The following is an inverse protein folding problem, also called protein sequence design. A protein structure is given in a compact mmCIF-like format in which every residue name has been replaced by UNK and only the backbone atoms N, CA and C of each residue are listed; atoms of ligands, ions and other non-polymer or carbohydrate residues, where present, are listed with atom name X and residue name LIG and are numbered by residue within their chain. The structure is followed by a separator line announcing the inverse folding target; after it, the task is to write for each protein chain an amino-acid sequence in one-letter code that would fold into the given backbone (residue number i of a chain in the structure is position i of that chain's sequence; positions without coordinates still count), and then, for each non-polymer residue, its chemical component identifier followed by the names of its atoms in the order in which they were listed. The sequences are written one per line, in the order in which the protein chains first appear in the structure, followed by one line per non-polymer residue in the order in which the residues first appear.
data_IF_597963766112
#
_entry.id   IF_597963766112
#
_cell.length_a   1.000
_cell.length_b   1.000
_cell.length_c   1.000
_cell.angle_alpha   90.00
_cell.angle_beta   90.00
_cell.angle_gamma   90.00
#
_symmetry.space_group_name_H-M   'P 1'
#
loop_
_entity.id
_entity.type
_entity.pdbx_description
1 polymer ?
#
# COMPACT_ATOMS: atom_id res chain seq x y z
N UNK A 1 -32.88 16.75 -3.66
CA UNK A 1 -34.11 17.05 -3.27
C UNK A 1 -34.34 15.72 -2.37
N UNK A 2 -34.24 15.88 -1.12
CA UNK A 2 -34.42 14.47 -0.19
C UNK A 2 -35.53 15.20 0.71
N UNK A 3 -36.37 14.61 0.74
CA UNK A 3 -37.35 15.22 1.65
C UNK A 3 -37.89 14.67 2.84
N UNK A 4 -38.03 15.33 3.81
CA UNK A 4 -38.02 15.87 5.15
C UNK A 4 -39.24 14.61 5.55
N UNK A 5 -38.95 13.18 5.69
CA UNK A 5 -39.94 12.04 6.36
C UNK A 5 -39.41 11.82 7.62
N UNK A 6 -38.76 12.37 7.90
CA UNK A 6 -38.24 11.97 9.46
C UNK A 6 -38.85 12.43 10.74
N UNK A 7 -39.68 13.67 10.69
CA UNK A 7 -40.72 14.23 11.42
C UNK A 7 -41.96 13.69 11.85
N UNK A 8 -42.28 12.93 11.07
CA UNK A 8 -43.44 12.23 10.84
C UNK A 8 -43.72 10.94 12.06
N UNK A 9 -42.63 10.36 11.83
CA UNK A 9 -42.67 9.25 12.89
C UNK A 9 -42.14 9.07 14.39
N UNK A 10 -41.83 10.42 14.87
CA UNK A 10 -41.50 10.62 16.48
C UNK A 10 -42.97 11.09 16.78
N UNK A 11 -43.66 11.55 16.51
CA UNK A 11 -45.07 11.86 16.70
C UNK A 11 -46.04 10.90 17.22
N UNK A 12 -46.11 9.60 15.79
CA UNK A 12 -47.03 8.72 16.25
C UNK A 12 -46.38 7.72 17.19
N UNK A 13 -45.39 7.81 17.25
CA UNK A 13 -44.24 7.05 18.84
C UNK A 13 -44.75 7.53 19.83
N UNK A 14 -44.48 8.72 20.27
CA UNK A 14 -45.20 9.16 21.06
C UNK A 14 -46.41 9.28 21.58
N UNK A 15 -47.64 9.61 20.57
CA UNK A 15 -49.28 9.38 20.96
C UNK A 15 -49.00 7.53 21.53
N UNK A 16 -48.79 6.57 20.60
CA UNK A 16 -49.43 5.73 20.79
C UNK A 16 -48.29 5.27 22.43
N UNK A 17 -47.02 5.47 23.40
CA UNK A 17 -46.90 5.46 24.66
C UNK A 17 -47.67 6.00 25.62
N UNK A 18 -48.14 7.26 25.06
CA UNK A 18 -49.04 8.10 25.66
C UNK A 18 -50.10 7.39 26.15
N UNK A 19 -50.89 7.08 24.90
CA UNK A 19 -52.08 6.16 24.96
C UNK A 19 -52.27 4.80 25.85
N UNK A 20 -50.82 3.87 25.64
CA UNK A 20 -50.33 2.98 26.64
C UNK A 20 -50.32 3.46 27.93
N UNK A 21 -50.08 4.05 28.53
CA UNK A 21 -49.89 4.60 29.46
C UNK A 21 -51.12 5.12 30.63
N UNK A 22 -51.68 6.12 29.67
CA UNK A 22 -53.09 6.23 30.05
C UNK A 22 -53.73 5.15 30.34
N UNK A 23 -54.09 3.87 29.65
CA UNK A 23 -54.86 2.92 29.36
C UNK A 23 -54.36 1.85 31.05
N UNK A 24 -52.97 1.80 31.32
CA UNK A 24 -52.43 1.01 32.47
C UNK A 24 -53.07 1.67 33.65
N UNK A 25 -52.66 3.37 33.74
CA UNK A 25 -53.28 4.40 35.17
C UNK A 25 -54.78 3.68 35.23
N UNK A 26 -55.72 4.07 33.84
CA UNK A 26 -57.17 3.83 34.17
C UNK A 26 -57.24 2.34 34.65
N UNK A 27 -56.74 1.70 34.24
CA UNK A 27 -56.62 -0.07 34.82
C UNK A 27 -56.61 0.02 36.13
N UNK A 28 -55.34 0.30 36.85
CA UNK A 28 -54.60 0.65 38.10
C UNK A 28 -55.47 0.98 39.09
N UNK A 29 -55.94 2.23 38.66
CA UNK A 29 -57.03 3.18 39.39
C UNK A 29 -58.37 2.67 39.27
N UNK A 30 -59.04 1.51 38.43
CA UNK A 30 -60.12 0.70 38.27
C UNK A 30 -59.77 -0.39 39.85
N UNK A 31 -58.75 -0.88 39.60
CA UNK A 31 -58.29 -2.29 40.76
C UNK A 31 -58.33 -1.74 42.22
N UNK A 32 -57.49 -0.43 42.31
CA UNK A 32 -57.28 0.22 43.47
C UNK A 32 -58.67 0.37 44.19
N UNK A 33 -59.42 0.78 43.29
CA UNK A 33 -60.90 1.08 43.62
C UNK A 33 -62.03 -0.11 43.95
N UNK A 34 -61.74 -1.06 43.00
CA UNK A 34 -62.55 -2.45 42.95
C UNK A 34 -61.42 -3.35 45.09
N UNK A 35 -60.24 -2.93 44.85
CA UNK A 35 -59.80 -3.53 45.73
C UNK A 35 -60.00 -3.13 47.47
N UNK A 36 -60.16 -2.06 47.68
CA UNK A 36 -61.09 -0.74 48.75
C UNK A 36 -61.74 -1.23 49.42
N UNK A 37 -63.04 -2.37 48.64
CA UNK A 37 -64.37 -2.68 49.15
C UNK A 37 -64.00 -4.32 48.70
N UNK A 38 -64.23 -5.05 50.41
CA UNK A 38 -63.74 -6.33 49.90
C UNK A 38 -65.22 -6.78 49.14
N UNK A 39 -65.00 -7.67 48.00
CA UNK A 39 -65.98 -7.76 46.95
C UNK A 39 -66.43 -9.18 47.15
N UNK A 40 -67.99 -9.33 47.27
CA UNK A 40 -68.59 -10.67 47.76
C UNK A 40 -68.50 -10.89 46.01
N UNK A 41 -68.31 -12.59 45.80
CA UNK A 41 -68.52 -12.88 44.92
C UNK A 41 -70.08 -12.51 44.29
N UNK A 42 -69.92 -11.84 42.82
CA UNK A 42 -71.43 -11.40 41.66
C UNK A 42 -71.47 -9.87 41.66
N UNK A 43 -70.30 -8.92 42.01
CA UNK A 43 -70.89 -7.85 42.15
C UNK A 43 -70.34 -7.15 40.83
N UNK A 44 -70.71 -6.22 40.22
CA UNK A 44 -70.05 -5.10 39.05
C UNK A 44 -68.65 -4.85 39.09
N UNK A 45 -68.36 -4.75 40.36
CA UNK A 45 -66.56 -4.37 40.52
C UNK A 45 -66.31 -5.50 40.26
N UNK A 46 -66.56 -7.03 40.79
CA UNK A 46 -65.84 -8.28 40.43
C UNK A 46 -65.48 -8.24 39.03
N UNK A 47 -66.73 -8.23 38.03
CA UNK A 47 -66.05 -8.07 36.58
C UNK A 47 -65.78 -7.19 36.00
N UNK A 48 -65.78 -5.68 36.45
CA UNK A 48 -64.76 -4.51 36.12
C UNK A 48 -63.49 -5.29 36.49
N UNK A 49 -63.18 -5.34 37.61
CA UNK A 49 -61.80 -5.59 38.17
C UNK A 49 -61.61 -6.86 37.12
N UNK A 50 -61.88 -8.10 36.68
CA UNK A 50 -61.56 -9.11 35.85
C UNK A 50 -61.32 -8.27 34.60
N UNK A 51 -62.12 -7.54 33.55
CA UNK A 51 -61.53 -7.20 32.65
C UNK A 51 -60.27 -5.67 32.82
N UNK A 52 -60.18 -4.86 33.95
CA UNK A 52 -59.29 -4.41 34.31
C UNK A 52 -57.54 -5.20 34.06
N UNK A 53 -57.98 -6.56 35.02
CA UNK A 53 -56.48 -7.68 34.85
C UNK A 53 -56.18 -7.97 33.56
N UNK A 54 -57.73 -8.55 32.63
CA UNK A 54 -57.30 -9.01 31.51
C UNK A 54 -56.36 -7.69 30.41
N UNK A 55 -56.91 -6.22 30.49
CA UNK A 55 -56.20 -5.17 29.55
C UNK A 55 -54.51 -5.17 29.93
N UNK A 56 -54.89 -5.05 31.57
CA UNK A 56 -53.45 -5.29 32.41
C UNK A 56 -52.35 -6.02 31.42
N UNK A 57 -52.91 -7.57 31.81
CA UNK A 57 -51.98 -8.47 30.98
C UNK A 57 -51.51 -8.61 29.86
N UNK A 58 -52.45 -7.92 28.78
CA UNK A 58 -52.45 -7.90 27.37
C UNK A 58 -51.68 -6.58 27.42
N UNK A 59 -51.76 -5.83 28.23
CA UNK A 59 -50.58 -4.30 28.29
C UNK A 59 -49.24 -4.66 28.46
N UNK A 60 -49.11 -5.67 29.72
CA UNK A 60 -47.50 -5.75 30.03
C UNK A 60 -47.21 -7.34 29.44
N UNK A 61 -47.81 -8.22 28.47
CA UNK A 61 -47.36 -8.61 27.96
C UNK A 61 -47.09 -8.52 26.32
N UNK A 62 -47.66 -7.27 26.20
CA UNK A 62 -47.18 -6.74 24.79
C UNK A 62 -46.02 -5.55 24.71
N UNK A 63 -45.81 -4.80 26.19
CA UNK A 63 -45.06 -4.23 26.56
C UNK A 63 -43.38 -5.24 26.48
N UNK A 64 -43.68 -6.39 27.33
CA UNK A 64 -42.57 -7.14 27.25
C UNK A 64 -42.09 -7.78 25.92
N UNK A 65 -43.10 -8.37 24.85
CA UNK A 65 -42.75 -8.59 23.33
C UNK A 65 -42.07 -7.47 23.08
N UNK A 66 -42.67 -6.62 23.00
CA UNK A 66 -41.97 -5.18 21.98
C UNK A 66 -40.66 -5.07 22.72
N UNK A 67 -40.36 -4.73 23.93
CA UNK A 67 -38.93 -4.59 24.86
C UNK A 67 -37.90 -6.10 24.04
N UNK A 68 -38.63 -6.65 24.04
CA UNK A 68 -37.33 -8.06 23.72
C UNK A 68 -37.26 -8.14 22.40
N UNK A 69 -38.25 -7.59 21.32
CA UNK A 69 -38.16 -7.59 20.36
C UNK A 69 -36.38 -6.44 19.64
N UNK A 70 -36.91 -5.49 20.70
CA UNK A 70 -36.54 -3.58 20.00
C UNK A 70 -34.99 -4.06 20.68
N UNK A 71 -34.80 -5.15 21.75
CA UNK A 71 -33.40 -5.35 22.34
C UNK A 71 -32.76 -5.97 20.99
N UNK A 72 -33.02 -7.27 20.39
CA UNK A 72 -32.55 -8.02 19.58
C UNK A 72 -32.39 -7.59 18.63
N UNK A 73 -33.86 -6.44 17.75
CA UNK A 73 -32.99 -5.93 16.81
C UNK A 73 -31.85 -5.00 17.32
N UNK A 74 -32.16 -3.87 18.19
CA UNK A 74 -30.82 -3.07 18.47
C UNK A 74 -29.52 -4.01 18.87
N UNK A 75 -29.31 -4.87 19.02
CA UNK A 75 -28.31 -5.74 19.09
C UNK A 75 -27.61 -6.36 17.33
N UNK A 76 -28.60 -6.84 16.87
CA UNK A 76 -28.18 -7.45 15.34
C UNK A 76 -27.66 -6.09 14.61
N UNK A 77 -28.74 -4.91 14.77
CA UNK A 77 -28.62 -3.86 13.94
C UNK A 77 -26.71 -3.25 14.30
N UNK A 78 -26.63 -3.45 15.56
CA UNK A 78 -25.29 -2.47 15.92
C UNK A 78 -24.16 -3.44 15.91
N UNK A 79 -24.25 -5.08 15.96
CA UNK A 79 -23.56 -6.29 15.32
C UNK A 79 -23.04 -6.11 13.72
N UNK A 80 -24.26 -5.80 13.14
CA UNK A 80 -23.96 -6.16 11.46
C UNK A 80 -23.61 -4.71 11.44
N UNK A 81 -23.35 -3.65 11.96
CA UNK A 81 -22.99 -2.03 11.61
C UNK A 81 -21.11 -2.53 12.21
N UNK A 82 -21.06 -3.22 12.98
CA UNK A 82 -19.88 -3.71 13.71
C UNK A 82 -18.65 -4.68 12.43
N UNK A 83 -19.56 -5.46 11.90
CA UNK A 83 -18.65 -6.09 11.02
C UNK A 83 -19.02 -5.44 9.63
N UNK A 84 -19.85 -4.66 9.39
CA UNK A 84 -19.44 -3.78 7.88
C UNK A 84 -18.31 -2.73 8.09
N UNK A 85 -18.39 -1.99 9.39
CA UNK A 85 -16.72 -1.75 9.51
C UNK A 85 -15.73 -1.90 9.52
N UNK A 86 -15.64 -3.72 10.01
CA UNK A 86 -14.17 -4.58 9.78
C UNK A 86 -13.85 -4.66 8.68
N UNK A 87 -15.14 -5.24 7.71
CA UNK A 87 -14.71 -5.54 6.23
C UNK A 87 -14.23 -4.27 5.29
N UNK A 88 -14.87 -3.21 5.73
CA UNK A 88 -13.97 -1.75 5.06
C UNK A 88 -13.08 -1.34 5.65
N UNK A 89 -12.90 -1.63 6.79
CA UNK A 89 -11.29 -1.44 6.86
C UNK A 89 -10.63 -2.38 6.35
N UNK A 90 -11.01 -3.51 6.49
CA UNK A 90 -9.75 -4.67 5.68
C UNK A 90 -9.72 -4.41 4.16
N UNK A 91 -11.14 -4.19 3.27
CA UNK A 91 -10.88 -3.69 2.02
C UNK A 91 -9.78 -2.23 1.76
N UNK A 92 -10.07 -1.08 3.00
CA UNK A 92 -9.28 -0.07 3.13
C UNK A 92 -7.03 -0.50 3.05
N UNK A 93 -7.17 -1.41 3.73
CA UNK A 93 -5.81 -1.78 3.64
C UNK A 93 -5.36 -2.61 2.80
N UNK A 94 -6.15 -3.37 1.91
CA UNK A 94 -6.08 -4.61 1.12
C UNK A 94 -5.68 -3.35 -0.08
N UNK A 95 -6.37 -1.89 -0.44
CA UNK A 95 -6.46 -1.67 -1.32
C UNK A 95 -5.14 -0.46 -1.21
N UNK A 96 -5.28 -0.42 -0.11
CA UNK A 96 -3.61 0.85 -0.14
C UNK A 96 -2.38 -0.15 0.05
N UNK A 97 -2.46 -1.43 0.66
CA UNK A 97 -1.56 -2.69 0.07
C UNK A 97 -1.39 -2.62 -1.78
N UNK A 98 -2.41 -2.66 -2.43
CA UNK A 98 -2.58 -2.92 -3.65
C UNK A 98 -1.56 -1.33 -4.39
N UNK A 99 -2.12 -0.72 -4.38
CA UNK A 99 -1.70 0.98 -4.59
C UNK A 99 -0.29 0.77 -4.08
N UNK A 100 0.63 0.64 -2.73
CA UNK A 100 1.75 0.73 -2.67
C UNK A 100 2.58 -0.30 -3.60
N UNK A 101 1.84 -1.39 -4.13
CA UNK A 101 2.47 -2.26 -4.52
C UNK A 101 2.11 -2.06 -6.20
N UNK A 102 1.59 -1.45 -6.60
CA UNK A 102 1.79 -0.70 -8.24
C UNK A 102 2.57 0.30 -8.09
N UNK A 103 2.71 1.22 -7.49
CA UNK A 103 3.70 2.00 -7.54
C UNK A 103 5.28 1.47 -7.58
N UNK A 104 5.44 0.65 -6.64
CA UNK A 104 6.88 -0.11 -6.65
C UNK A 104 7.06 -0.41 -7.82
N UNK A 105 6.34 -1.11 -8.47
CA UNK A 105 6.54 -2.10 -10.09
C UNK A 105 6.66 -0.63 -11.02
N UNK A 106 5.43 0.33 -11.06
CA UNK A 106 5.68 0.72 -11.74
C UNK A 106 7.29 1.76 -11.57
N UNK A 107 7.27 2.19 -10.83
CA UNK A 107 8.98 2.84 -10.11
C UNK A 107 9.92 1.87 -11.43
N UNK A 108 10.20 0.32 -10.49
CA UNK A 108 10.91 -0.51 -11.13
C UNK A 108 11.25 -0.54 -12.82
N UNK A 109 9.25 -0.63 -13.19
CA UNK A 109 9.57 -0.43 -14.96
C UNK A 109 9.94 0.69 -15.21
N UNK A 110 9.81 1.82 -14.67
CA UNK A 110 10.11 3.14 -15.23
C UNK A 110 12.07 2.90 -15.00
N UNK A 111 12.37 2.94 -13.94
CA UNK A 111 14.39 2.65 -14.03
C UNK A 111 14.95 1.54 -14.80
N UNK A 112 14.07 0.88 -14.80
CA UNK A 112 14.52 -0.13 -16.09
C UNK A 112 14.56 0.56 -17.24
N UNK A 113 13.24 1.30 -18.12
CA UNK A 113 13.36 1.75 -19.71
C UNK A 113 14.04 3.17 -19.32
N UNK A 114 14.79 3.44 -18.40
CA UNK A 114 15.33 4.91 -18.72
C UNK A 114 16.70 4.83 -18.40
N UNK A 115 16.83 3.34 -17.54
CA UNK A 115 18.00 3.22 -17.60
C UNK A 115 18.89 2.55 -18.91
N UNK A 116 17.79 2.05 -19.46
CA UNK A 116 18.13 0.81 -20.98
C UNK A 116 18.09 2.72 -21.82
N UNK A 117 17.65 3.37 -21.90
CA UNK A 117 17.48 4.88 -22.88
C UNK A 117 19.11 5.50 -22.83
N UNK A 118 19.07 5.74 -21.27
CA UNK A 118 19.83 6.58 -21.03
C UNK A 118 21.56 5.81 -21.33
N UNK A 119 21.98 4.41 -21.37
CA UNK A 119 22.68 3.24 -21.81
C UNK A 119 22.75 3.30 -23.37
N UNK A 120 21.83 3.22 -24.23
CA UNK A 120 21.38 3.27 -25.76
C UNK A 120 22.28 4.87 -25.82
N UNK A 121 21.67 5.84 -25.17
CA UNK A 121 22.11 6.77 -25.57
C UNK A 121 23.62 7.24 -25.62
N UNK A 122 24.22 6.52 -24.68
CA UNK A 122 25.87 6.78 -24.26
C UNK A 122 26.57 6.29 -25.31
N UNK A 123 25.80 4.42 -25.54
CA UNK A 123 26.46 4.24 -26.79
C UNK A 123 26.96 4.60 -28.25
N UNK A 124 25.30 5.11 -28.29
CA UNK A 124 24.93 5.68 -29.66
C UNK A 124 25.99 6.93 -30.02
N UNK A 125 26.23 8.07 -28.40
CA UNK A 125 27.20 8.76 -28.87
C UNK A 125 28.89 8.24 -28.79
N UNK A 126 29.15 6.99 -27.93
CA UNK A 126 30.03 6.34 -28.33
C UNK A 126 30.20 6.68 -30.11
N UNK A 127 29.35 5.86 -30.39
CA UNK A 127 29.60 5.88 -32.10
C UNK A 127 29.86 6.83 -32.76
N UNK A 128 28.74 8.13 -32.44
CA UNK A 128 29.21 8.89 -33.19
C UNK A 128 30.89 9.63 -32.84
N UNK A 129 30.84 9.76 -32.16
CA UNK A 129 32.37 9.86 -31.58
C UNK A 129 33.16 9.84 -32.24
N UNK A 130 33.18 8.32 -32.79
CA UNK A 130 33.87 7.37 -33.37
C UNK A 130 33.72 7.25 -34.88
N UNK A 131 32.91 7.66 -35.05
CA UNK A 131 32.60 8.12 -36.49
C UNK A 131 33.54 9.74 -36.89
N UNK A 132 33.01 10.47 -36.06
CA UNK A 132 33.63 11.82 -36.21
C UNK A 132 35.03 11.74 -36.24
N UNK A 133 35.55 10.94 -35.21
CA UNK A 133 37.02 10.85 -34.78
C UNK A 133 37.56 10.13 -35.80
N UNK A 134 38.42 10.67 -36.72
CA UNK A 134 39.48 9.33 -37.75
C UNK A 134 40.94 9.37 -36.69
N UNK A 135 41.61 10.70 -36.41
CA UNK A 135 42.60 10.57 -36.00
C UNK A 135 42.96 11.88 -34.55
N UNK A 136 42.48 13.20 -35.17
CA UNK A 136 42.45 14.56 -33.96
C UNK A 136 41.11 14.99 -34.07
N UNK A 137 41.29 15.62 -32.70
CA UNK A 137 39.97 16.07 -32.26
C UNK A 137 39.97 17.78 -32.09
N UNK A 138 39.08 17.97 -32.91
CA UNK A 138 38.72 20.09 -33.13
C UNK A 138 37.72 20.08 -31.56
N UNK A 139 37.87 21.33 -31.57
CA UNK A 139 37.58 21.91 -30.05
C UNK A 139 35.94 21.56 -30.14
N UNK A 140 35.23 22.12 -31.44
CA UNK A 140 34.23 22.47 -32.04
C UNK A 140 33.23 20.89 -31.53
N UNK A 141 33.73 19.97 -32.68
CA UNK A 141 33.41 18.29 -32.01
C UNK A 141 33.71 17.97 -30.19
N UNK A 142 34.73 18.68 -29.20
CA UNK A 142 34.78 17.91 -28.39
C UNK A 142 34.05 18.37 -27.47
N UNK A 143 33.67 20.13 -27.80
CA UNK A 143 32.83 21.02 -26.71
C UNK A 143 31.06 19.72 -26.98
N UNK A 144 30.63 19.43 -28.74
CA UNK A 144 29.34 19.45 -28.48
C UNK A 144 29.23 18.58 -28.27
N UNK A 145 30.02 16.84 -28.35
CA UNK A 145 29.51 15.97 -27.80
C UNK A 145 29.78 15.50 -26.08
N UNK A 146 30.69 16.39 -25.57
CA UNK A 146 31.09 16.15 -23.99
C UNK A 146 30.20 16.95 -23.36
N UNK A 147 29.14 17.78 -24.12
CA UNK A 147 28.34 18.32 -23.44
C UNK A 147 27.08 16.51 -23.12
N UNK A 148 27.08 16.32 -24.64
CA UNK A 148 25.93 15.06 -24.45
C UNK A 148 26.41 14.39 -23.31
N UNK A 149 27.86 13.86 -23.15
CA UNK A 149 28.11 13.24 -22.65
C UNK A 149 28.21 13.33 -20.68
N UNK A 150 27.97 14.46 -20.39
CA UNK A 150 27.47 15.48 -18.99
C UNK A 150 26.24 15.06 -18.89
N UNK A 151 25.44 15.12 -19.62
CA UNK A 151 24.10 14.64 -19.43
C UNK A 151 23.80 13.63 -19.42
N UNK A 152 24.07 12.30 -20.43
CA UNK A 152 24.47 10.94 -19.83
C UNK A 152 24.93 10.80 -18.38
N UNK A 153 26.26 10.98 -17.83
CA UNK A 153 26.35 11.13 -16.81
C UNK A 153 25.71 11.93 -15.30
N UNK A 154 24.86 12.70 -15.67
CA UNK A 154 23.89 12.89 -14.37
C UNK A 154 22.83 12.25 -14.56
N UNK A 155 22.29 11.57 -15.34
CA UNK A 155 21.30 10.71 -16.07
C UNK A 155 21.83 9.45 -15.00
N UNK A 156 22.75 8.94 -14.91
CA UNK A 156 23.26 7.71 -13.97
C UNK A 156 23.60 8.25 -12.94
N UNK A 157 23.78 9.21 -12.34
CA UNK A 157 23.90 9.47 -11.07
C UNK A 157 22.90 9.80 -10.26
N UNK A 158 21.61 10.41 -11.17
CA UNK A 158 20.24 10.18 -10.67
C UNK A 158 20.01 8.85 -10.12
N UNK A 159 19.69 8.21 -11.69
CA UNK A 159 19.96 6.57 -11.09
C UNK A 159 20.29 5.73 -9.95
N UNK A 160 21.52 6.58 -9.58
CA UNK A 160 22.47 6.08 -8.22
C UNK A 160 21.40 6.58 -7.16
N UNK A 161 21.27 8.09 -7.29
CA UNK A 161 20.53 8.27 -6.25
C UNK A 161 18.66 8.02 -6.20
N UNK A 162 18.16 7.76 -7.02
CA UNK A 162 17.13 7.30 -6.55
C UNK A 162 16.84 5.52 -6.11
N UNK A 163 17.87 4.79 -6.73
CA UNK A 163 18.06 3.34 -6.05
C UNK A 163 17.64 3.27 -4.93
N UNK A 164 17.96 3.79 -3.57
CA UNK A 164 17.78 3.47 -2.34
C UNK A 164 16.11 4.03 -2.10
N UNK A 165 15.46 4.94 -2.65
CA UNK A 165 14.28 5.53 -2.36
C UNK A 165 13.55 4.21 -2.92
N UNK A 166 13.45 3.38 -3.73
CA UNK A 166 12.47 2.35 -4.01
C UNK A 166 12.92 1.12 -2.94
N UNK A 167 12.11 1.41 -2.05
CA UNK A 167 11.69 0.03 -0.99
C UNK A 167 11.42 -1.14 -1.27
N UNK A 168 12.13 -1.84 -2.16
CA UNK A 168 11.61 -2.61 -2.64
C UNK A 168 12.36 -3.68 -1.83
N UNK A 169 12.19 -5.18 -2.14
CA UNK A 169 12.97 -6.46 -1.08
C UNK A 169 13.66 -7.15 -2.23
N UNK A 170 12.34 -7.18 -3.68
CA UNK A 170 12.84 -7.68 -4.77
C UNK A 170 14.54 -7.10 -5.27
N UNK A 171 14.92 -5.95 -5.03
CA UNK A 171 16.08 -5.58 -4.97
C UNK A 171 17.05 -6.04 -4.72
N UNK A 172 16.85 -6.70 -3.11
CA UNK A 172 18.17 -7.22 -2.40
C UNK A 172 18.25 -8.79 -2.59
N UNK A 173 17.02 -9.37 -2.52
CA UNK A 173 17.37 -10.68 -3.04
C UNK A 173 16.30 -11.17 -4.73
N UNK A 174 17.11 -11.14 -5.68
CA UNK A 174 16.72 -11.45 -6.99
C UNK A 174 16.37 -12.86 -7.44
N UNK A 175 16.79 -13.93 -6.04
CA UNK A 175 16.85 -15.03 -6.47
C UNK A 175 16.12 -16.32 -5.74
N UNK A 176 14.75 -15.34 -5.41
CA UNK A 176 13.93 -16.36 -4.46
C UNK A 176 13.27 -17.57 -4.94
N UNK A 177 13.68 -17.82 -6.29
CA UNK A 177 12.66 -18.50 -6.74
C UNK A 177 13.57 -19.63 -7.94
N UNK A 178 14.79 -19.43 -8.05
CA UNK A 178 15.11 -21.09 -9.20
C UNK A 178 16.21 -20.94 -8.10
N UNK A 179 16.16 -22.63 -8.35
CA UNK A 179 17.11 -23.62 -8.07
C UNK A 179 18.34 -23.73 -8.72
N UNK A 180 18.86 -22.08 -8.98
CA UNK A 180 20.69 -21.76 -10.00
C UNK A 180 21.59 -22.73 -9.56
N UNK A 181 21.26 -23.74 -9.48
CA UNK A 181 22.62 -24.50 -9.10
C UNK A 181 24.09 -25.25 -10.17
N UNK A 182 23.68 -24.07 -10.90
CA UNK A 182 24.58 -24.11 -12.26
C UNK A 182 25.36 -22.66 -12.39
N UNK A 183 25.22 -21.66 -11.33
CA UNK A 183 26.49 -20.26 -11.74
C UNK A 183 27.20 -20.44 -11.04
N UNK A 184 28.46 -19.89 -10.87
CA UNK A 184 29.74 -19.88 -10.22
C UNK A 184 29.27 -18.91 -8.74
N UNK A 185 30.15 -19.50 -7.66
CA UNK A 185 30.09 -18.84 -6.36
C UNK A 185 29.23 -17.38 -6.36
N UNK A 186 28.81 -16.92 -6.04
CA UNK A 186 27.80 -15.65 -5.58
C UNK A 186 28.91 -14.30 -6.15
N UNK A 187 28.80 -13.80 -7.00
CA UNK A 187 29.72 -12.62 -7.40
C UNK A 187 29.05 -12.01 -6.20
N UNK A 188 29.86 -11.00 -5.32
CA UNK A 188 29.66 -10.04 -4.03
C UNK A 188 28.17 -9.26 -4.64
N UNK A 189 27.10 -9.71 -4.08
CA UNK A 189 25.84 -9.06 -4.61
C UNK A 189 26.02 -7.38 -4.27
N UNK A 190 26.84 -6.83 -5.85
CA UNK A 190 27.07 -5.12 -5.57
C UNK A 190 25.87 -4.48 -5.97
N UNK A 191 24.99 -4.00 -4.91
CA UNK A 191 24.13 -3.35 -4.57
C UNK A 191 24.14 -2.28 -6.16
N UNK A 192 22.33 -2.11 -6.53
CA UNK A 192 22.09 -1.84 -7.71
C UNK A 192 22.52 -0.23 -7.81
N UNK A 193 22.54 0.47 -6.77
CA UNK A 193 23.07 1.58 -6.63
C UNK A 193 24.77 1.75 -6.63
N UNK A 194 25.28 1.10 -6.48
CA UNK A 194 27.02 0.71 -7.04
C UNK A 194 27.42 0.44 -7.88
N UNK A 195 26.68 -0.30 -8.92
CA UNK A 195 26.68 -0.26 -10.46
C UNK A 195 26.44 1.01 -10.98
N UNK A 196 25.27 1.55 -10.63
CA UNK A 196 25.02 2.86 -11.18
C UNK A 196 26.49 4.44 -10.66
N UNK A 197 26.60 3.49 -9.71
CA UNK A 197 28.18 4.96 -9.20
C UNK A 197 29.22 4.46 -10.02
N UNK A 198 29.47 3.25 -10.49
CA UNK A 198 30.55 2.61 -11.21
C UNK A 198 30.26 3.51 -12.64
N UNK A 199 29.52 3.40 -13.43
CA UNK A 199 28.98 3.66 -14.71
C UNK A 199 29.44 5.10 -14.82
N UNK A 200 28.65 6.05 -13.61
CA UNK A 200 29.02 7.40 -13.35
C UNK A 200 30.39 7.68 -13.16
N UNK A 201 31.14 7.44 -12.41
CA UNK A 201 32.46 7.59 -12.04
C UNK A 201 33.22 7.15 -13.38
N UNK A 202 33.08 6.27 -14.27
CA UNK A 202 33.72 5.81 -15.35
C UNK A 202 33.52 6.95 -16.37
N UNK A 203 32.22 7.78 -16.48
CA UNK A 203 32.26 8.73 -17.07
C UNK A 203 32.72 10.01 -17.05
N UNK A 204 32.46 10.49 -15.45
CA UNK A 204 32.97 11.37 -14.92
C UNK A 204 34.30 11.65 -15.28
N UNK A 205 35.32 10.40 -15.17
CA UNK A 205 36.58 10.30 -15.44
C UNK A 205 37.02 10.96 -16.79
N UNK A 206 36.67 10.83 -17.87
CA UNK A 206 36.46 11.11 -19.36
C UNK A 206 36.14 13.04 -18.70
N UNK A 207 35.11 13.18 -18.84
CA UNK A 207 34.65 14.61 -18.58
C UNK A 207 35.82 15.21 -17.56
N UNK A 208 36.31 14.86 -16.15
CA UNK A 208 37.54 15.82 -16.16
C UNK A 208 38.86 15.92 -17.04
N UNK A 209 38.99 14.82 -17.69
CA UNK A 209 39.64 14.83 -19.09
C UNK A 209 39.68 16.04 -19.77
N UNK A 210 38.48 16.13 -20.47
CA UNK A 210 37.92 17.21 -21.37
C UNK A 210 38.07 18.17 -20.26
N UNK A 211 38.08 18.78 -19.11
CA UNK A 211 37.77 20.37 -18.32
C UNK A 211 39.73 20.40 -18.64
N UNK A 212 40.08 19.48 -18.64
CA UNK A 212 41.92 19.88 -17.85
C UNK A 212 42.42 19.84 -19.52
N UNK A 213 41.87 19.39 -20.39
CA UNK A 213 42.90 19.30 -21.42
C UNK A 213 41.95 20.06 -23.09
N UNK A 214 40.59 21.16 -22.05
CA UNK A 214 39.83 21.95 -23.24
C UNK A 214 40.70 23.03 -23.85
N UNK A 215 41.34 23.74 -23.05
CA UNK A 215 42.22 25.10 -22.97
C UNK A 215 43.43 24.39 -24.12
N UNK A 216 43.92 23.46 -24.23
CA UNK A 216 45.17 22.70 -25.10
C UNK A 216 44.58 22.47 -26.46
N UNK A 217 43.12 22.19 -25.96
CA UNK A 217 42.64 21.48 -27.61
C UNK A 217 42.18 22.94 -28.00
N UNK A 218 41.63 24.09 -27.64
CA UNK A 218 41.10 25.10 -27.89
C UNK A 218 42.28 25.92 -28.51
N UNK A 219 43.74 25.78 -28.00
CA UNK A 219 44.90 26.48 -28.53
C UNK A 219 45.78 25.73 -30.22
N UNK A 220 45.17 24.46 -30.07
CA UNK A 220 45.52 24.14 -31.53
C UNK A 220 44.37 23.32 -32.60
N UNK A 221 44.47 24.42 -33.22
CA UNK A 221 43.37 24.98 -34.85
C UNK A 221 43.51 23.09 -35.44
N UNK A 222 44.67 22.89 -35.40
CA UNK A 222 44.42 21.47 -36.34
C UNK A 222 44.00 19.93 -35.05
N UNK A 223 43.64 20.35 -34.21
CA UNK A 223 43.13 19.00 -33.59
C UNK A 223 44.48 18.27 -32.40
N UNK A 224 43.97 17.85 -31.57
CA UNK A 224 44.82 17.43 -30.70
C UNK A 224 44.76 15.42 -30.85
N UNK A 225 45.61 14.99 -30.92
CA UNK A 225 45.70 13.53 -31.30
C UNK A 225 45.29 12.57 -30.12
N UNK A 226 44.23 11.57 -30.33
CA UNK A 226 43.12 10.99 -29.93
C UNK A 226 44.15 10.27 -28.45
N UNK A 227 45.54 9.86 -29.15
CA UNK A 227 46.72 9.42 -28.30
C UNK A 227 46.66 10.07 -26.70
N UNK A 228 46.78 11.50 -26.98
CA UNK A 228 46.92 12.23 -25.84
C UNK A 228 45.41 12.12 -24.57
N UNK A 229 44.55 11.97 -25.14
CA UNK A 229 43.32 11.71 -24.86
C UNK A 229 42.96 10.34 -23.50
N UNK A 230 44.41 9.42 -22.86
CA UNK A 230 43.88 8.41 -22.52
C UNK A 230 42.41 7.83 -21.91
N UNK A 231 41.56 8.65 -21.23
CA UNK A 231 40.31 8.16 -20.68
C UNK A 231 39.38 8.29 -22.32
N UNK A 232 39.31 9.04 -22.78
CA UNK A 232 38.18 8.85 -24.08
C UNK A 232 38.68 8.42 -25.00
N UNK A 233 40.20 8.29 -25.33
CA UNK A 233 40.59 6.84 -26.56
C UNK A 233 40.30 5.43 -25.77
N UNK A 234 40.64 4.96 -24.25
CA UNK A 234 40.12 4.10 -23.91
C UNK A 234 38.27 3.61 -23.83
N UNK A 235 37.84 4.59 -23.62
CA UNK A 235 36.19 4.67 -23.98
C UNK A 235 35.60 4.75 -25.64
N UNK A 236 36.59 5.22 -26.39
CA UNK A 236 35.96 4.36 -27.87
C UNK A 236 36.46 3.13 -27.99
N UNK A 237 37.87 3.01 -27.30
CA UNK A 237 38.36 1.49 -27.75
C UNK A 237 37.41 0.43 -27.21
N UNK A 238 38.52 -0.65 -26.28
CA UNK A 238 37.46 -1.96 -26.04
C UNK A 238 37.03 -2.07 -24.16
N UNK A 239 37.63 -0.57 -23.69
CA UNK A 239 37.46 -0.59 -22.01
C UNK A 239 36.06 -0.53 -21.85
N UNK A 240 35.13 0.21 -22.89
CA UNK A 240 33.77 0.91 -22.51
C UNK A 240 32.92 -0.63 -22.16
N UNK A 241 32.70 -1.51 -23.17
CA UNK A 241 32.73 -2.68 -22.85
C UNK A 241 32.68 -3.24 -21.29
N UNK A 242 33.78 -3.08 -21.38
CA UNK A 242 34.80 -4.13 -19.87
C UNK A 242 33.81 -3.56 -18.59
N UNK A 243 33.70 -2.19 -18.62
CA UNK A 243 33.01 -1.58 -17.31
C UNK A 243 31.95 -0.66 -17.43
N UNK A 244 31.24 -0.36 -18.16
CA UNK A 244 30.13 0.16 -18.30
C UNK A 244 28.90 -1.15 -18.92
N UNK A 245 29.40 -1.67 -19.79
CA UNK A 245 28.37 -3.06 -20.29
C UNK A 245 28.67 -4.04 -19.05
N UNK A 246 29.59 -4.39 -18.38
CA UNK A 246 29.28 -4.83 -17.12
C UNK A 246 28.31 -5.13 -16.20
N UNK A 247 28.60 -3.41 -15.60
CA UNK A 247 27.89 -3.37 -15.01
C UNK A 247 25.99 -2.97 -15.07
N UNK A 248 25.91 -2.66 -16.41
CA UNK A 248 25.02 -2.71 -17.20
C UNK A 248 24.21 -3.34 -17.29
N UNK A 249 24.95 -4.98 -17.73
CA UNK A 249 24.17 -6.21 -17.58
C UNK A 249 23.73 -6.90 -16.28
N UNK A 250 24.52 -6.40 -15.28
CA UNK A 250 23.98 -6.87 -14.08
C UNK A 250 22.64 -5.73 -13.55
N UNK A 251 22.63 -4.55 -13.87
CA UNK A 251 21.45 -4.06 -13.75
C UNK A 251 20.24 -4.40 -13.88
N UNK A 252 20.27 -4.92 -15.68
CA UNK A 252 19.83 -4.92 -16.35
C UNK A 252 19.10 -6.73 -15.70
N UNK A 253 20.07 -7.43 -15.21
CA UNK A 253 19.55 -8.56 -14.49
C UNK A 253 19.03 -8.58 -13.12
N UNK A 254 19.54 -7.34 -12.58
CA UNK A 254 18.58 -7.37 -11.39
C UNK A 254 17.02 -6.49 -10.92
N UNK A 255 17.01 -5.39 -12.14
CA UNK A 255 16.05 -4.51 -12.26
C UNK A 255 14.83 -5.76 -13.26
N UNK A 256 15.33 -6.30 -14.42
CA UNK A 256 14.29 -7.57 -15.18
C UNK A 256 13.73 -8.44 -14.07
N UNK A 257 14.59 -8.81 -12.81
CA UNK A 257 14.55 -10.20 -12.51
C UNK A 257 13.10 -10.08 -11.32
N UNK A 258 13.66 -8.34 -10.53
CA UNK A 258 12.66 -7.69 -9.81
C UNK A 258 11.45 -7.27 -10.26
N UNK A 259 11.55 -7.17 -11.90
CA UNK A 259 9.84 -7.02 -12.27
C UNK A 259 9.07 -7.85 -12.34
N UNK A 260 9.74 -9.22 -12.71
CA UNK A 260 9.26 -10.41 -13.26
C UNK A 260 8.78 -11.11 -12.37
N UNK A 261 9.37 -10.88 -10.79
CA UNK A 261 8.95 -11.62 -9.23
C UNK A 261 7.30 -10.97 -8.98
N UNK A 262 6.45 -11.89 -8.65
CA UNK A 262 5.19 -11.42 -8.17
C UNK A 262 5.29 -10.62 -7.16
N UNK A 263 4.86 -9.76 -6.55
CA UNK A 263 4.92 -8.98 -6.00
C UNK A 263 4.74 -9.61 -4.05
N UNK A 264 3.90 -10.46 -4.54
CA UNK A 264 3.31 -11.68 -2.67
C UNK A 264 4.33 -12.18 -2.48
N UNK A 265 5.60 -12.97 -2.98
CA UNK A 265 6.56 -13.08 -2.88
C UNK A 265 6.85 -12.81 -1.59
N UNK A 266 7.19 -11.26 -0.85
CA UNK A 266 7.69 -11.10 0.14
C UNK A 266 6.99 -11.40 1.22
N UNK A 267 7.86 -12.09 2.27
CA UNK A 267 6.72 -12.85 3.41
C UNK A 267 6.35 -11.60 4.18
N UNK A 268 4.82 -12.00 4.33
CA UNK A 268 3.71 -11.06 5.15
C UNK A 268 4.68 -10.69 6.47
N UNK A 269 4.53 -9.60 6.57
CA UNK A 269 4.89 -9.14 7.78
C UNK A 269 4.24 -10.37 8.75
N UNK A 270 5.16 -10.63 9.95
CA UNK A 270 5.00 -11.99 10.80
C UNK A 270 3.27 -11.93 11.07
N UNK A 271 2.09 -12.58 10.45
CA UNK A 271 0.84 -11.86 10.77
C UNK A 271 0.49 -12.11 12.24
N UNK A 272 -0.11 -10.75 12.67
CA UNK A 272 0.05 -10.78 14.38
C UNK A 272 -1.03 -11.71 14.46
N UNK A 273 -0.52 -12.75 15.10
CA UNK A 273 -0.82 -14.38 15.29
C UNK A 273 -2.12 -13.93 15.96
N UNK A 274 -3.46 -13.80 15.21
CA UNK A 274 -4.40 -13.53 15.74
C UNK A 274 -4.85 -14.38 17.24
N UNK A 275 -4.80 -13.94 18.43
CA UNK A 275 -5.05 -14.57 19.24
C UNK A 275 -6.31 -14.71 19.14
N UNK A 276 -6.89 -15.62 18.85
CA UNK A 276 -7.96 -16.46 18.61
C UNK A 276 -8.86 -16.32 19.55
N UNK A 277 -9.72 -15.51 20.19
CA UNK A 277 -10.45 -14.65 21.07
C UNK A 277 -10.70 -16.32 22.09
N UNK A 278 -9.72 -16.12 23.22
CA UNK A 278 -10.10 -17.21 24.15
C UNK A 278 -11.28 -17.95 24.33
N UNK A 279 -11.37 -18.66 23.46
CA UNK A 279 -12.55 -19.35 24.07
C UNK A 279 -13.00 -19.50 25.40
N UNK A 280 -13.82 -18.81 26.30
CA UNK A 280 -14.57 -18.95 28.23
C UNK A 280 -14.15 -20.83 28.18
N UNK A 281 -12.98 -20.49 29.02
CA UNK A 281 -13.21 -22.18 29.28
C UNK A 281 -14.47 -22.73 30.13
N UNK A 282 -15.19 -23.65 29.17
CA UNK A 282 -16.04 -24.42 29.80
C UNK A 282 -15.77 -24.78 31.87
N UNK A 283 -16.55 -24.19 32.25
CA UNK A 283 -16.60 -23.77 33.87
C UNK A 283 -16.53 -25.98 34.13
N UNK A 284 -15.16 -26.08 34.36
CA UNK A 284 -14.92 -27.35 35.28
C UNK A 284 -15.77 -27.53 36.50
N UNK A 285 -16.63 -28.41 36.43
CA UNK A 285 -17.47 -28.80 37.48
C UNK A 285 -16.50 -29.34 38.78
N UNK A 286 -16.12 -28.30 39.95
CA UNK A 286 -16.09 -28.53 41.16
C UNK A 286 -16.47 -30.16 41.57
N UNK A 287 -15.85 -30.90 41.32
CA UNK A 287 -16.08 -32.27 41.91
C UNK A 287 -15.72 -32.26 43.49
N UNK A 288 -17.21 -31.84 44.01
CA UNK A 288 -16.59 -32.03 45.97
C UNK A 288 -16.66 -33.48 46.53
N UNK A 289 -15.06 -33.68 46.52
CA UNK A 289 -15.23 -35.05 47.69
C UNK A 289 -15.68 -34.74 48.93
N UNK A 290 -16.72 -35.66 49.39
CA UNK A 290 -16.57 -35.99 50.25
C UNK A 290 -15.80 -37.03 51.02
#
# INVERSE_FOLDING_TARGET
MREDSSHGSGKARLLTFGVLLLVAAVAAAVLSWAASSRPAGNTLRYEAAKTALQILAVVVIGGFATLATFTYQSTRTQEMQRLARQEERRHRLEDLAADKRDRQDDALRTLLQDTLVSYNATKKLRRKLRAVIEERFTIEAYDKYMFELIDRQLEFEQFARLCPLIDDNRLQNPLIGEPTHLLDPRPECESLEYSYRKIERYLNRIIREYEKSRAKVASTPAGIPISNLSKLSAFLGSRFPRVASRHMDKIVVILHTAVLQPPHLTPEPPTVRRERPRQPRPDTPVVSSG
#
